data_IF_536924810843
#
_entry.id   IF_536924810843
#
_cell.length_a   1.000
_cell.length_b   1.000
_cell.length_c   1.000
_cell.angle_alpha   90.00
_cell.angle_beta   90.00
_cell.angle_gamma   90.00
#
_symmetry.space_group_name_H-M   'P 1'
#
loop_
_entity.id
_entity.type
_entity.pdbx_description
1 polymer ?
#
# COMPACT_ATOMS: atom_id res chain seq x y z
N UNK A 1 -18.65 -12.81 8.40
CA UNK A 1 -18.28 -14.03 7.68
C UNK A 1 -17.55 -14.41 8.76
N UNK A 2 -17.82 -15.89 9.05
CA UNK A 2 -16.68 -16.69 10.03
C UNK A 2 -15.41 -17.35 8.84
N UNK A 3 -14.72 -17.93 9.66
CA UNK A 3 -13.44 -18.56 8.54
C UNK A 3 -14.51 -19.62 8.06
N UNK A 4 -15.83 -20.55 8.17
CA UNK A 4 -15.94 -21.65 7.58
C UNK A 4 -16.79 -20.84 6.37
N UNK A 5 -17.28 -19.91 6.66
CA UNK A 5 -18.02 -19.12 5.86
C UNK A 5 -17.28 -18.59 4.53
N UNK A 6 -16.44 -17.89 5.01
CA UNK A 6 -15.17 -17.59 4.03
C UNK A 6 -14.53 -18.35 3.06
N UNK A 7 -14.15 -19.53 3.49
CA UNK A 7 -14.15 -21.03 3.33
C UNK A 7 -14.69 -21.45 1.94
N UNK A 8 -16.16 -21.36 2.46
CA UNK A 8 -17.16 -22.30 2.38
C UNK A 8 -17.61 -21.51 0.59
N UNK A 9 -17.86 -20.24 0.90
CA UNK A 9 -18.51 -19.03 -0.47
C UNK A 9 -16.87 -18.33 -1.28
N UNK A 10 -15.65 -18.69 -0.74
CA UNK A 10 -14.87 -17.76 -1.42
C UNK A 10 -13.78 -18.87 -1.83
N UNK A 11 -13.31 -19.81 -0.91
CA UNK A 11 -12.43 -20.69 -1.24
C UNK A 11 -12.07 -21.79 -2.33
N UNK A 12 -10.77 -21.14 -2.81
CA UNK A 12 -10.82 -21.96 -3.99
C UNK A 12 -9.80 -23.03 -3.71
N UNK A 13 -9.66 -24.27 -4.22
CA UNK A 13 -9.03 -25.76 -3.36
C UNK A 13 -7.93 -25.34 -4.02
N UNK A 14 -6.87 -25.61 -2.99
CA UNK A 14 -5.37 -25.22 -3.83
C UNK A 14 -4.94 -24.08 -4.14
N UNK A 15 -5.48 -22.63 -3.77
CA UNK A 15 -5.67 -21.71 -4.55
C UNK A 15 -5.99 -20.42 -3.45
N UNK A 16 -6.93 -20.49 -2.76
CA UNK A 16 -7.57 -19.82 -2.08
C UNK A 16 -8.20 -20.22 -0.71
N UNK A 17 -7.44 -19.96 0.41
CA UNK A 17 -7.93 -20.27 2.21
C UNK A 17 -7.93 -19.36 2.74
N UNK A 18 -8.41 -19.57 3.86
CA UNK A 18 -8.72 -18.98 5.04
C UNK A 18 -8.47 -19.31 6.43
N UNK A 19 -8.06 -19.11 7.04
CA UNK A 19 -7.51 -18.83 8.46
C UNK A 19 -7.75 -18.06 9.74
N UNK A 20 -7.58 -17.79 11.35
CA UNK A 20 -6.92 -17.49 11.78
C UNK A 20 -5.64 -17.29 12.20
N UNK A 21 -4.96 -15.86 11.87
CA UNK A 21 -4.18 -15.65 12.56
C UNK A 21 -3.74 -14.18 13.48
N UNK A 22 -3.53 -14.82 14.66
CA UNK A 22 -3.53 -14.00 16.04
C UNK A 22 -4.88 -13.38 16.11
N UNK A 23 -5.94 -13.65 15.78
CA UNK A 23 -7.50 -13.21 15.79
C UNK A 23 -7.61 -12.28 14.61
N UNK A 24 -6.75 -12.55 13.73
CA UNK A 24 -7.17 -11.36 12.37
C UNK A 24 -7.49 -12.71 11.31
N UNK A 25 -8.67 -12.58 10.65
CA UNK A 25 -8.40 -13.34 9.68
C UNK A 25 -7.57 -12.74 8.25
N UNK A 26 -6.83 -14.03 8.24
CA UNK A 26 -6.31 -13.96 6.83
C UNK A 26 -6.44 -15.26 5.41
N UNK A 27 -6.04 -14.12 4.38
CA UNK A 27 -6.20 -14.97 3.64
C UNK A 27 -4.81 -15.58 2.90
N UNK A 28 -4.95 -16.64 2.49
CA UNK A 28 -3.35 -17.40 2.03
C UNK A 28 -3.80 -17.87 0.16
N UNK A 29 -2.84 -17.08 -0.07
CA UNK A 29 -3.04 -17.53 -1.63
C UNK A 29 -1.91 -18.04 -2.21
N UNK A 30 -2.09 -19.33 -3.33
CA UNK A 30 -0.93 -19.79 -3.65
C UNK A 30 -1.61 -20.05 -5.54
N UNK A 31 -1.17 -19.63 -5.88
CA UNK A 31 -1.76 -19.93 -7.71
C UNK A 31 -0.21 -20.17 -8.59
N UNK A 32 0.08 -20.54 -9.78
CA UNK A 32 1.27 -20.79 -10.53
C UNK A 32 1.85 -19.64 -10.51
N UNK A 33 1.23 -18.44 -10.77
CA UNK A 33 1.90 -17.06 -10.61
C UNK A 33 2.16 -16.85 -9.55
N UNK A 34 2.07 -16.67 -8.77
CA UNK A 34 2.47 -16.54 -7.46
C UNK A 34 2.27 -16.94 -6.26
N UNK A 35 2.83 -16.56 -5.08
CA UNK A 35 2.22 -16.62 -3.87
C UNK A 35 2.04 -15.42 -2.84
N UNK A 36 0.70 -15.18 -2.27
CA UNK A 36 0.10 -13.83 -1.66
C UNK A 36 -0.32 -13.79 0.14
N UNK A 37 -0.41 -12.87 0.73
CA UNK A 37 -1.16 -13.11 1.98
C UNK A 37 -1.63 -11.82 2.14
N UNK A 38 -2.95 -12.26 2.19
CA UNK A 38 -3.78 -10.92 2.62
C UNK A 38 -4.78 -10.83 3.80
N UNK A 39 -4.72 -9.82 4.79
CA UNK A 39 -5.73 -9.70 5.93
C UNK A 39 -7.30 -8.66 5.67
N UNK A 40 -7.96 -9.19 6.02
CA UNK A 40 -9.19 -8.86 5.78
C UNK A 40 -9.20 -7.48 6.76
N UNK A 41 -8.95 -7.62 8.14
CA UNK A 41 -8.51 -5.53 8.96
C UNK A 41 -7.46 -5.16 7.97
N UNK A 42 -7.99 -4.13 7.33
CA UNK A 42 -6.98 -3.25 6.50
C UNK A 42 -7.05 -3.47 4.81
N UNK A 43 -7.71 -4.67 4.38
CA UNK A 43 -7.76 -5.26 3.34
C UNK A 43 -6.31 -5.55 3.34
N UNK A 44 -5.21 -5.70 4.18
CA UNK A 44 -3.64 -5.32 3.98
C UNK A 44 -3.14 -6.38 3.64
N UNK A 45 -2.78 -6.51 2.14
CA UNK A 45 -1.36 -7.30 1.09
C UNK A 45 -0.48 -7.07 2.09
N UNK A 46 -0.52 -8.56 2.75
CA UNK A 46 0.98 -8.48 3.78
C UNK A 46 2.30 -8.68 2.90
N UNK A 47 1.97 -10.07 2.18
CA UNK A 47 3.20 -10.49 0.77
C UNK A 47 2.48 -10.80 0.02
N UNK A 48 3.62 -10.80 -1.11
CA UNK A 48 3.64 -11.44 -2.52
C UNK A 48 4.93 -11.40 -2.98
N UNK A 49 4.95 -12.79 -3.44
CA UNK A 49 6.09 -12.94 -4.53
C UNK A 49 5.56 -13.91 -5.52
N UNK A 50 6.08 -13.05 -6.48
CA UNK A 50 5.65 -13.65 -8.02
C UNK A 50 6.99 -15.08 -8.29
N UNK A 51 6.55 -15.96 -8.67
CA UNK A 51 6.98 -17.24 -8.98
C UNK A 51 8.68 -17.47 -9.76
N UNK A 52 9.78 -17.78 -9.26
CA UNK A 52 10.90 -17.60 -9.89
C UNK A 52 11.52 -16.66 -9.40
N UNK A 53 11.01 -15.58 -8.15
CA UNK A 53 11.17 -14.05 -7.94
C UNK A 53 11.77 -14.49 -6.41
N UNK A 54 12.45 -13.85 -5.48
CA UNK A 54 11.90 -13.68 -4.24
C UNK A 54 11.31 -12.55 -3.87
N UNK A 55 10.91 -12.90 -2.55
CA UNK A 55 9.26 -11.74 -1.89
C UNK A 55 9.81 -10.48 -2.30
N UNK A 56 8.45 -9.69 -2.75
CA UNK A 56 8.51 -8.28 -3.04
C UNK A 56 8.05 -6.95 -2.46
N UNK A 57 6.95 -7.82 -1.89
CA UNK A 57 6.77 -6.28 -0.27
C UNK A 57 7.29 -7.28 0.55
N UNK A 58 7.51 -6.30 1.21
CA UNK A 58 8.60 -6.09 3.34
C UNK A 58 7.46 -6.24 4.00
N UNK A 59 7.86 -7.60 4.89
CA UNK A 59 6.94 -7.62 6.03
C UNK A 59 7.35 -7.70 7.59
N UNK A 60 7.24 -6.37 8.25
CA UNK A 60 8.39 -6.78 9.71
C UNK A 60 8.17 -7.53 10.40
N UNK A 61 9.21 -8.63 11.08
CA UNK A 61 9.15 -9.37 11.79
C UNK A 61 8.75 -8.99 13.71
N UNK A 62 8.34 -8.31 13.31
CA UNK A 62 7.41 -7.46 14.78
C UNK A 62 6.45 -6.98 14.41
N UNK A 63 6.14 -7.08 13.46
CA UNK A 63 4.85 -6.11 12.81
C UNK A 63 3.45 -7.16 14.08
N UNK A 64 2.95 -6.28 14.58
CA UNK A 64 1.53 -6.39 15.42
C UNK A 64 0.46 -6.93 14.89
N UNK A 65 -0.08 -7.98 15.08
CA UNK A 65 -1.00 -9.05 14.25
C UNK A 65 -2.44 -9.28 15.38
N UNK A 66 -2.77 -7.49 15.48
CA UNK A 66 -3.88 -7.58 16.40
C UNK A 66 -5.11 -6.53 16.11
N UNK A 67 -6.39 -7.02 16.33
CA UNK A 67 -7.04 -6.07 15.49
C UNK A 67 -7.30 -4.61 16.12
N UNK A 68 -7.13 -3.85 15.39
CA UNK A 68 -7.43 -2.35 15.05
C UNK A 68 -6.31 -1.94 15.87
N UNK A 69 -4.80 -3.07 15.21
CA UNK A 69 -3.28 -2.55 14.87
C UNK A 69 -3.00 -2.44 13.51
N UNK A 70 -2.20 -1.46 13.05
CA UNK A 70 -1.80 -1.35 11.71
C UNK A 70 -0.43 -2.25 11.42
N UNK A 71 -0.76 -2.69 10.88
CA UNK A 71 0.21 -4.19 10.33
C UNK A 71 1.46 -3.32 9.43
N UNK A 72 2.76 -3.77 10.27
CA UNK A 72 4.16 -3.28 9.51
C UNK A 72 4.76 -3.68 8.29
N UNK A 73 4.27 -3.13 6.90
CA UNK A 73 5.33 -3.59 5.80
C UNK A 73 3.53 -4.05 4.66
N UNK A 74 3.90 -4.46 3.71
CA UNK A 74 3.26 -4.84 3.06
C UNK A 74 2.44 -3.74 2.75
N UNK A 75 1.00 -3.25 2.33
CA UNK A 75 0.12 -2.41 1.17
C UNK A 75 -0.63 -1.51 2.58
N UNK A 76 0.13 -1.29 3.33
CA UNK A 76 -1.13 -0.67 4.29
C UNK A 76 -2.52 0.69 3.54
N UNK A 77 -3.29 0.73 3.56
CA UNK A 77 -4.41 1.15 2.57
C UNK A 77 -3.87 2.89 3.85
N UNK A 78 -3.79 4.38 3.49
CA UNK A 78 -4.01 5.31 4.08
C UNK A 78 -5.00 5.81 3.49
N UNK A 79 -6.37 5.97 4.20
CA UNK A 79 -7.50 6.53 3.98
C UNK A 79 -8.70 7.00 5.40
N UNK A 80 -9.03 8.40 5.30
CA UNK A 80 -9.43 9.32 4.39
C UNK A 80 -8.10 10.37 4.51
N UNK A 81 -7.18 10.27 5.37
CA UNK A 81 -6.33 10.92 5.51
C UNK A 81 -4.40 11.16 5.44
N UNK A 82 -3.99 11.05 4.46
CA UNK A 82 -2.01 11.10 4.58
C UNK A 82 -1.24 11.06 6.11
N UNK A 83 -0.61 10.99 6.18
CA UNK A 83 0.07 11.30 7.46
C UNK A 83 -0.85 11.73 8.74
N UNK A 84 -0.71 12.93 9.24
CA UNK A 84 -1.91 13.23 10.76
C UNK A 84 -2.92 13.91 9.76
N UNK A 85 -3.75 13.83 10.65
CA UNK A 85 -5.12 14.85 10.03
C UNK A 85 -4.48 16.12 9.42
N UNK A 86 -5.38 16.67 9.16
CA UNK A 86 -4.84 18.19 8.77
C UNK A 86 -5.93 19.28 9.43
N UNK A 87 -7.28 18.75 9.50
CA UNK A 87 -8.72 19.42 10.10
C UNK A 87 -8.28 19.81 11.78
N UNK A 88 -6.65 19.78 11.91
CA UNK A 88 -6.60 19.86 13.43
C UNK A 88 -7.50 19.10 14.35
N UNK A 89 -8.08 17.85 13.98
CA UNK A 89 -8.73 17.06 14.90
C UNK A 89 -8.04 16.08 15.20
N UNK A 90 -8.11 15.30 16.69
CA UNK A 90 -7.76 13.86 16.67
C UNK A 90 -7.47 12.70 15.49
N UNK A 91 -6.89 11.87 15.44
CA UNK A 91 -7.40 10.42 14.65
C UNK A 91 -6.04 10.02 14.18
N UNK A 92 -6.50 8.82 14.07
CA UNK A 92 -5.29 7.82 13.75
C UNK A 92 -4.22 8.50 12.85
N UNK A 93 -2.89 8.10 12.86
CA UNK A 93 -1.93 8.26 11.70
C UNK A 93 -2.64 7.36 10.12
N UNK A 94 -2.14 8.23 9.60
CA UNK A 94 -2.86 7.45 7.73
C UNK A 94 -3.82 7.00 7.84
N UNK A 95 -5.32 7.71 8.66
CA UNK A 95 -6.52 7.44 8.82
C UNK A 95 -7.03 6.28 9.33
N UNK A 96 -8.12 5.83 9.01
CA UNK A 96 -8.61 4.30 9.93
C UNK A 96 -8.74 3.62 9.59
N UNK A 97 -8.91 3.65 7.60
CA UNK A 97 -8.90 2.21 6.97
C UNK A 97 -8.39 0.85 6.72
N UNK A 98 -6.71 1.38 7.41
CA UNK A 98 -5.94 0.15 7.54
C UNK A 98 -6.56 -0.61 9.14
N UNK A 99 -7.01 0.03 9.93
CA UNK A 99 -7.49 -0.83 11.26
C UNK A 99 -8.70 -1.39 11.28
N UNK A 100 -9.74 -1.35 10.45
CA UNK A 100 -10.87 -1.51 10.25
C UNK A 100 -10.95 -2.81 9.34
N UNK A 101 -11.82 -3.78 9.64
CA UNK A 101 -12.30 -5.14 8.87
C UNK A 101 -13.15 -4.14 7.82
N UNK A 102 -12.62 -5.30 6.68
CA UNK A 102 -12.85 -4.88 5.37
C UNK A 102 -13.82 -6.38 4.93
N UNK A 103 -14.85 -6.52 4.46
CA UNK A 103 -15.39 -7.77 3.72
C UNK A 103 -14.87 -7.99 2.39
N UNK A 104 -14.86 -8.89 2.31
CA UNK A 104 -14.57 -9.67 1.13
C UNK A 104 -15.55 -9.71 0.18
N UNK A 105 -15.90 -8.87 -1.26
CA UNK A 105 -16.77 -9.12 -1.80
C UNK A 105 -16.89 -9.94 -2.96
N UNK A 106 -15.82 -10.16 -3.61
CA UNK A 106 -15.62 -11.14 -4.68
C UNK A 106 -13.95 -11.94 -4.69
N UNK A 107 -14.19 -12.89 -4.88
CA UNK A 107 -12.95 -13.74 -5.56
C UNK A 107 -12.95 -14.71 -6.60
N UNK A 108 -12.02 -14.58 -7.23
CA UNK A 108 -11.87 -15.42 -8.16
C UNK A 108 -10.57 -15.60 -8.99
N UNK A 109 -10.46 -16.60 -10.22
CA UNK A 109 -8.80 -17.19 -10.76
C UNK A 109 -9.91 -17.36 -11.74
N UNK A 110 -8.92 -16.72 -12.22
CA UNK A 110 -8.68 -15.89 -14.04
C UNK A 110 -7.29 -16.20 -14.93
N UNK A 111 -7.15 -17.90 -15.46
CA UNK A 111 -6.15 -18.05 -15.83
C UNK A 111 -5.25 -18.38 -14.66
N UNK A 112 -3.61 -17.86 -14.52
CA UNK A 112 -2.98 -17.39 -13.10
C UNK A 112 -3.51 -16.72 -12.35
N UNK A 113 -4.10 -15.93 -12.45
CA UNK A 113 -4.43 -14.48 -11.78
C UNK A 113 -5.35 -14.48 -11.12
N UNK A 114 -5.28 -14.21 -9.74
CA UNK A 114 -6.37 -14.13 -8.91
C UNK A 114 -7.13 -12.90 -8.36
N UNK A 115 -8.17 -12.76 -8.54
CA UNK A 115 -8.48 -11.48 -8.40
C UNK A 115 -9.67 -11.55 -6.85
N UNK A 116 -9.49 -10.48 -6.47
CA UNK A 116 -9.88 -10.29 -4.99
C UNK A 116 -10.20 -8.84 -5.08
N UNK A 117 -12.09 -8.50 -4.10
CA UNK A 117 -12.59 -6.81 -3.78
C UNK A 117 -12.56 -7.13 -2.52
N UNK A 118 -12.53 -5.92 -1.44
CA UNK A 118 -12.89 -6.11 -0.60
C UNK A 118 -13.52 -4.49 -0.72
N UNK A 119 -14.55 -4.18 0.30
CA UNK A 119 -14.89 -3.08 0.76
C UNK A 119 -15.09 -2.79 1.69
N UNK A 120 -15.41 -1.28 2.00
CA UNK A 120 -15.05 -0.63 3.55
C UNK A 120 -16.53 0.43 3.56
N UNK A 121 -17.36 0.02 3.82
CA UNK A 121 -18.54 0.70 4.76
C UNK A 121 -18.33 1.67 5.51
N UNK A 122 -19.30 2.90 6.14
CA UNK A 122 -18.55 3.77 7.18
C UNK A 122 -19.12 2.46 8.57
N UNK A 123 -17.90 3.04 9.68
CA UNK A 123 -17.94 2.21 10.68
C UNK A 123 -18.13 2.74 11.81
N UNK A 124 -18.22 2.87 13.25
CA UNK A 124 -18.53 3.55 14.21
C UNK A 124 -17.28 4.31 14.51
N UNK A 125 -16.02 3.83 14.04
CA UNK A 125 -15.07 4.65 14.10
C UNK A 125 -14.92 6.06 13.36
N UNK A 126 -15.08 5.39 12.20
CA UNK A 126 -15.32 6.08 11.24
C UNK A 126 -16.84 7.46 11.16
N UNK A 127 -17.92 7.07 12.17
CA UNK A 127 -18.32 7.93 12.35
C UNK A 127 -18.20 8.97 13.46
N UNK A 128 -17.28 8.30 14.31
CA UNK A 128 -16.61 9.49 15.26
C UNK A 128 -15.82 10.27 15.23
N UNK A 129 -15.20 10.23 13.57
CA UNK A 129 -14.14 11.34 13.17
C UNK A 129 -14.81 11.74 11.89
N UNK A 130 -15.92 11.85 12.14
CA UNK A 130 -17.00 12.40 10.93
C UNK A 130 -16.79 12.21 9.57
N UNK A 131 -16.73 10.90 9.21
CA UNK A 131 -17.42 9.97 7.76
C UNK A 131 -17.92 9.35 8.01
N UNK A 132 -19.07 10.19 7.33
CA UNK A 132 -20.69 9.08 7.48
C UNK A 132 -21.08 8.41 6.21
N UNK A 133 -20.88 8.97 5.22
CA UNK A 133 -21.17 8.87 3.94
C UNK A 133 -20.18 8.34 2.58
N UNK A 134 -19.20 7.55 2.90
CA UNK A 134 -18.71 6.74 1.71
C UNK A 134 -18.84 5.26 1.51
N UNK A 135 -18.46 4.79 0.39
CA UNK A 135 -18.04 3.59 0.45
C UNK A 135 -16.24 3.53 -0.56
N UNK A 136 -15.76 2.48 0.29
CA UNK A 136 -14.28 2.60 -0.71
C UNK A 136 -13.81 0.40 -0.98
N UNK A 137 -13.53 0.64 -1.87
CA UNK A 137 -13.31 -0.75 -2.87
C UNK A 137 -11.86 -1.05 -3.16
N UNK A 138 -11.29 -1.84 -2.78
CA UNK A 138 -10.05 -1.98 -3.31
C UNK A 138 -9.68 -3.55 -3.78
N UNK A 139 -9.83 -3.54 -4.75
CA UNK A 139 -9.43 -4.44 -6.25
C UNK A 139 -7.97 -4.51 -5.99
N UNK A 140 -7.56 -5.91 -6.26
CA UNK A 140 -6.19 -6.60 -6.13
C UNK A 140 -6.14 -7.88 -7.13
N UNK A 141 -5.06 -7.58 -8.08
CA UNK A 141 -5.12 -8.40 -9.77
C UNK A 141 -3.75 -9.46 -8.61
N UNK A 142 -3.38 -10.46 -8.26
CA UNK A 142 -2.28 -11.51 -8.31
C UNK A 142 -2.02 -12.51 -9.08
N UNK A 143 -0.77 -11.90 -9.68
CA UNK A 143 -0.07 -12.58 -10.63
C UNK A 143 1.04 -13.03 -10.44
N UNK A 144 1.85 -12.78 -12.14
CA UNK A 144 2.90 -12.60 -12.05
C UNK A 144 3.85 -11.08 -12.13
N UNK A 145 2.59 -10.32 -12.09
CA UNK A 145 2.40 -8.71 -11.70
C UNK A 145 1.32 -8.42 -10.39
N UNK A 146 1.42 -7.52 -9.81
CA UNK A 146 0.21 -6.89 -8.62
C UNK A 146 -0.43 -5.77 -9.66
N UNK A 147 -1.53 -5.90 -9.55
CA UNK A 147 -2.25 -4.50 -9.68
C UNK A 147 -3.33 -4.54 -8.73
N UNK A 148 -3.37 -3.25 -8.23
CA UNK A 148 -4.09 -2.71 -7.48
C UNK A 148 -4.74 -1.73 -6.89
N UNK A 149 -6.01 -1.18 -7.04
CA UNK A 149 -6.81 -0.29 -7.49
C UNK A 149 -8.36 0.34 -6.49
N UNK A 150 -8.00 1.14 -5.71
CA UNK A 150 -8.57 2.17 -4.54
C UNK A 150 -9.55 2.91 -5.59
N UNK A 151 -10.82 2.60 -4.97
CA UNK A 151 -11.81 3.11 -5.50
C UNK A 151 -12.27 3.53 -4.45
N UNK A 152 -12.75 5.11 -3.83
CA UNK A 152 -13.52 5.98 -3.07
C UNK A 152 -14.63 6.40 -3.67
N UNK A 153 -15.98 6.27 -3.22
CA UNK A 153 -17.17 6.97 -4.04
C UNK A 153 -17.50 7.70 -2.57
N UNK A 154 -18.39 8.91 -3.56
CA UNK A 154 -19.18 9.60 -2.28
C UNK A 154 -20.23 9.65 -2.44
N UNK A 155 -20.89 9.30 -0.99
CA UNK A 155 -22.70 9.16 -0.76
C UNK A 155 -23.12 9.83 -0.10
N UNK A 156 -22.84 11.19 -0.13
CA UNK A 156 -23.35 12.25 1.33
C UNK A 156 -23.64 12.93 0.05
N UNK A 157 -24.40 13.91 0.11
CA UNK A 157 -24.49 15.38 -0.38
C UNK A 157 -23.75 16.92 -0.14
N UNK A 158 -22.97 16.71 0.14
CA UNK A 158 -22.03 17.76 -0.10
C UNK A 158 -20.27 16.85 -0.74
N UNK A 159 -19.49 17.81 -0.55
CA UNK A 159 -18.32 17.00 -1.43
C UNK A 159 -17.30 16.37 -0.29
N UNK A 160 -17.04 15.65 -0.53
CA UNK A 160 -15.95 14.62 0.06
C UNK A 160 -14.58 14.83 -0.28
N UNK A 161 -13.83 15.26 0.93
CA UNK A 161 -12.23 15.63 0.77
C UNK A 161 -11.57 14.38 1.42
N UNK A 162 -10.32 13.76 0.63
CA UNK A 162 -9.69 12.76 1.32
C UNK A 162 -8.20 12.96 0.73
N UNK A 163 -7.42 12.33 1.46
CA UNK A 163 -6.22 11.73 0.75
C UNK A 163 -6.44 10.35 0.75
N UNK A 164 -5.26 9.87 0.18
CA UNK A 164 -5.46 8.53 -0.27
C UNK A 164 -3.88 7.71 -0.59
N UNK A 165 -3.47 6.72 0.16
CA UNK A 165 -2.20 6.05 -0.24
C UNK A 165 -2.59 4.49 -0.20
N UNK A 166 -1.97 3.64 -1.09
CA UNK A 166 -1.31 2.20 -0.94
C UNK A 166 0.32 2.21 -0.98
N UNK A 167 0.57 2.78 0.24
CA UNK A 167 1.73 2.92 1.19
C UNK A 167 2.71 1.67 1.20
N UNK A 168 3.22 1.22 0.45
CA UNK A 168 3.46 0.14 -0.39
C UNK A 168 4.82 -0.19 0.04
N UNK A 169 5.53 -1.29 1.13
CA UNK A 169 7.19 -1.23 1.36
C UNK A 169 7.26 -2.55 0.61
N UNK A 170 8.70 -2.39 -0.51
CA UNK A 170 9.40 -3.01 -1.18
C UNK A 170 10.14 -3.78 -0.65
N UNK A 171 10.75 -4.96 -0.05
CA UNK A 171 11.53 -6.20 0.13
C UNK A 171 12.91 -5.64 -0.54
N UNK A 172 13.98 -5.15 -0.13
CA UNK A 172 15.35 -5.05 -0.91
C UNK A 172 16.27 -5.48 -0.10
N UNK A 173 17.13 -6.16 -0.76
CA UNK A 173 18.15 -7.20 -0.31
C UNK A 173 19.33 -6.54 1.13
N UNK A 174 19.73 -4.81 0.36
CA UNK A 174 20.19 -3.75 1.25
C UNK A 174 19.69 -2.62 0.66
N UNK A 175 19.51 -1.12 1.36
CA UNK A 175 18.69 -0.24 1.05
C UNK A 175 20.20 0.60 0.52
N UNK A 176 21.35 0.26 0.72
CA UNK A 176 22.28 0.75 0.89
C UNK A 176 23.14 0.46 -0.94
N UNK A 177 22.72 -0.14 -1.64
CA UNK A 177 22.69 -0.35 -2.91
C UNK A 177 22.09 -0.61 -3.41
N UNK A 178 20.46 -0.03 -3.11
CA UNK A 178 19.64 0.18 -4.38
C UNK A 178 19.25 1.91 -4.89
N UNK A 179 19.35 1.73 -6.16
CA UNK A 179 18.92 3.07 -6.64
C UNK A 179 17.21 2.94 -6.94
N UNK A 180 17.03 4.19 -7.13
CA UNK A 180 15.36 4.97 -7.65
C UNK A 180 15.61 5.57 -8.19
N UNK A 181 15.30 5.48 -9.35
CA UNK A 181 14.46 6.38 -10.80
C UNK A 181 13.56 6.62 -11.05
N UNK A 182 13.12 7.77 -11.69
CA UNK A 182 11.86 7.90 -12.29
C UNK A 182 11.12 9.27 -11.53
N UNK A 183 11.81 10.04 -10.43
CA UNK A 183 11.66 11.34 -9.95
C UNK A 183 12.99 12.39 -10.18
N UNK A 184 13.83 11.73 -11.54
CA UNK A 184 14.73 12.75 -11.30
C UNK A 184 14.52 14.13 -11.43
N UNK A 185 13.76 14.53 -12.51
CA UNK A 185 12.96 15.62 -12.87
C UNK A 185 12.14 16.50 -11.83
N UNK A 186 11.55 15.62 -10.91
CA UNK A 186 10.64 16.12 -9.91
C UNK A 186 11.11 17.11 -8.99
N UNK A 187 10.65 18.09 -8.66
CA UNK A 187 11.27 18.89 -7.01
C UNK A 187 10.07 17.71 -5.98
N UNK A 188 10.95 17.85 -4.86
CA UNK A 188 10.35 17.30 -4.10
C UNK A 188 10.37 18.26 -2.21
N UNK A 189 9.33 17.93 -1.24
CA UNK A 189 9.55 18.07 -0.06
C UNK A 189 9.75 17.14 0.59
N UNK A 190 11.31 17.34 1.68
CA UNK A 190 11.97 16.43 2.62
C UNK A 190 11.32 16.98 3.98
N UNK A 191 11.11 15.88 4.52
CA UNK A 191 10.24 15.99 5.47
C UNK A 191 11.13 15.65 6.88
N UNK A 192 12.14 15.20 6.20
CA UNK A 192 13.45 14.94 7.97
C UNK A 192 14.26 16.49 8.11
N UNK A 193 14.22 17.24 6.55
CA UNK A 193 14.56 18.52 6.96
C UNK A 193 13.27 19.50 7.10
N UNK A 194 12.63 19.39 7.67
CA UNK A 194 11.47 20.28 8.36
C UNK A 194 10.56 21.03 7.41
N UNK A 195 10.11 19.40 6.69
CA UNK A 195 9.04 20.08 5.34
C UNK A 195 9.81 20.99 4.27
N UNK A 196 11.02 21.01 4.43
CA UNK A 196 11.67 21.90 3.23
C UNK A 196 11.31 21.79 1.80
N UNK A 197 10.84 22.60 1.13
CA UNK A 197 10.68 22.24 -0.97
C UNK A 197 12.30 22.24 -0.99
N UNK A 198 12.90 21.24 -1.96
CA UNK A 198 14.09 20.96 -2.75
C UNK A 198 13.67 21.00 -3.96
N UNK A 199 14.26 21.46 -5.14
CA UNK A 199 15.00 20.97 -6.52
C UNK A 199 14.47 19.80 -6.65
N UNK A 200 14.29 19.81 -8.19
CA UNK A 200 14.44 18.62 -8.92
C UNK A 200 16.14 18.37 -8.47
N UNK A 201 16.50 17.27 -8.34
CA UNK A 201 17.84 16.75 -8.23
C UNK A 201 18.82 16.05 -9.74
N UNK A 202 17.69 15.73 -10.67
CA UNK A 202 17.79 15.42 -12.29
C UNK A 202 19.16 14.47 -12.27
N UNK A 203 19.30 13.58 -11.14
CA UNK A 203 20.01 12.10 -10.87
C UNK A 203 18.83 11.35 -10.14
N UNK A 204 19.19 9.84 -10.23
CA UNK A 204 18.36 8.67 -9.55
C UNK A 204 19.13 8.66 -8.27
N UNK A 205 17.80 8.43 -7.05
CA UNK A 205 18.17 8.32 -5.54
C UNK A 205 18.94 7.10 -5.39
N UNK A 206 19.95 7.63 -4.44
CA UNK A 206 20.60 6.84 -3.63
C UNK A 206 20.16 6.85 -1.99
N UNK A 207 20.13 6.16 -1.61
CA UNK A 207 20.05 5.94 0.07
C UNK A 207 21.71 6.12 1.06
N UNK A 208 21.67 7.31 1.80
CA UNK A 208 22.65 7.22 2.31
C UNK A 208 22.40 7.88 4.20
N UNK A 209 20.99 8.44 3.74
CA UNK A 209 20.43 8.82 5.35
C UNK A 209 19.07 8.19 5.30
N UNK A 210 18.78 8.41 6.16
CA UNK A 210 16.84 8.79 6.21
C UNK A 210 16.29 9.80 5.37
N UNK A 211 15.30 9.29 4.93
CA UNK A 211 14.84 9.37 3.30
C UNK A 211 12.99 9.92 4.44
N UNK A 212 12.52 10.67 4.10
CA UNK A 212 10.91 10.95 3.89
C UNK A 212 10.83 12.10 3.17
N UNK A 213 10.45 11.86 1.99
CA UNK A 213 10.33 12.33 0.37
C UNK A 213 9.28 12.48 -0.26
N UNK A 214 8.61 13.88 -0.34
CA UNK A 214 7.23 14.07 -0.88
C UNK A 214 7.57 14.35 -2.17
N UNK A 215 7.69 13.47 -3.35
CA UNK A 215 6.97 14.39 -4.76
C UNK A 215 5.74 14.66 -5.30
N UNK A 216 5.24 15.96 -5.53
CA UNK A 216 4.04 16.25 -5.81
C UNK A 216 4.18 16.43 -7.25
N UNK A 217 2.88 16.21 -8.27
CA UNK A 217 2.38 16.37 -9.47
C UNK A 217 3.18 16.37 -10.01
N UNK A 218 3.10 14.54 -9.68
CA UNK A 218 4.11 13.67 -10.68
C UNK A 218 3.05 12.29 -10.65
N UNK A 219 3.52 11.87 -12.18
CA UNK A 219 2.21 10.17 -12.54
C UNK A 219 3.13 9.33 -12.58
N UNK A 220 4.98 9.98 -12.92
CA UNK A 220 5.86 9.21 -13.20
C UNK A 220 6.11 7.59 -12.80
N UNK A 221 6.54 6.64 -13.52
CA UNK A 221 6.80 5.08 -13.12
C UNK A 221 7.99 5.58 -12.27
N UNK A 222 8.30 5.08 -11.76
CA UNK A 222 9.16 4.58 -10.71
C UNK A 222 9.34 2.97 -10.62
N UNK A 223 11.45 3.14 -10.66
CA UNK A 223 11.70 1.61 -11.06
C UNK A 223 12.78 1.54 -9.64
N UNK A 224 12.88 0.42 -8.73
CA UNK A 224 13.74 0.25 -7.88
C UNK A 224 14.82 -0.64 -8.11
N UNK A 225 15.75 -0.28 -8.63
CA UNK A 225 16.76 -0.96 -8.95
C UNK A 225 17.67 -2.05 -7.47
N UNK A 226 17.61 -2.71 -7.38
CA UNK A 226 17.69 -3.81 -6.22
C UNK A 226 18.87 -4.76 -7.04
N UNK A 227 20.20 -4.29 -6.53
CA UNK A 227 21.58 -4.49 -7.37
C UNK A 227 21.97 -6.06 -6.77
N UNK A 228 21.44 -6.20 -5.42
CA UNK A 228 22.24 -7.28 -4.81
C UNK A 228 21.22 -8.83 -5.43
N UNK A 229 20.03 -7.96 -5.53
CA UNK A 229 18.72 -9.26 -5.61
C UNK A 229 18.61 -9.42 -6.78
N UNK A 230 19.63 -8.56 -8.15
CA UNK A 230 19.60 -8.86 -9.29
C UNK A 230 18.21 -8.77 -10.10
N UNK A 231 17.48 -7.82 -9.64
CA UNK A 231 16.12 -7.33 -10.03
C UNK A 231 16.31 -5.57 -10.27
N UNK A 232 14.77 -5.40 -11.00
CA UNK A 232 13.59 -4.48 -10.89
C UNK A 232 12.67 -4.55 -10.79
N UNK A 233 12.36 -3.60 -9.80
CA UNK A 233 10.51 -3.49 -9.51
C UNK A 233 10.16 -2.18 -9.88
N UNK A 234 9.14 -2.16 -11.15
CA UNK A 234 8.77 -1.22 -11.98
C UNK A 234 7.35 -0.98 -11.00
N UNK A 235 6.96 0.71 -10.70
CA UNK A 235 6.04 0.98 -9.62
C UNK A 235 5.62 1.63 -10.61
N UNK A 236 4.38 1.53 -11.56
CA UNK A 236 3.43 2.07 -12.63
C UNK A 236 2.02 3.01 -11.79
N UNK A 237 1.81 4.10 -12.01
CA UNK A 237 0.42 4.48 -11.34
C UNK A 237 -0.42 5.31 -12.08
N UNK A 238 -1.90 5.37 -11.93
CA UNK A 238 -2.82 5.83 -12.31
C UNK A 238 -3.64 6.37 -11.86
N UNK A 239 -3.84 7.62 -11.74
CA UNK A 239 -4.80 8.58 -11.48
C UNK A 239 -3.91 8.83 -9.95
N UNK A 240 -2.58 8.62 -9.77
CA UNK A 240 -2.28 9.31 -8.46
C UNK A 240 -0.88 10.22 -9.09
N UNK A 241 -1.47 11.35 -8.35
CA UNK A 241 -0.09 12.59 -8.93
C UNK A 241 0.95 12.65 -7.47
N UNK A 242 1.43 11.90 -7.14
CA UNK A 242 2.57 12.27 -5.55
C UNK A 242 2.98 11.06 -5.87
N UNK A 243 4.24 10.93 -5.47
CA UNK A 243 5.05 10.14 -5.06
C UNK A 243 5.51 10.09 -3.51
N UNK A 244 5.52 9.11 -2.64
CA UNK A 244 6.40 9.28 -1.58
C UNK A 244 7.06 8.05 -1.44
N UNK A 245 8.68 8.56 -0.56
CA UNK A 245 9.64 7.74 -0.61
C UNK A 245 10.42 7.71 0.79
N UNK A 246 10.43 6.48 1.18
CA UNK A 246 10.00 6.96 2.53
C UNK A 246 11.55 5.78 3.01
N UNK A 247 12.55 5.48 3.58
CA UNK A 247 13.15 4.65 4.49
C UNK A 247 13.62 5.40 5.83
N UNK A 248 13.37 4.86 7.25
CA UNK A 248 13.93 5.65 8.62
C UNK A 248 15.22 5.34 8.59
N UNK A 249 15.84 4.93 8.07
CA UNK A 249 17.53 4.41 8.64
C UNK A 249 17.85 4.07 10.14
N UNK A 250 17.03 3.78 10.27
CA UNK A 250 16.94 3.39 11.86
C UNK A 250 15.56 1.91 12.27
N UNK A 251 15.75 1.49 13.42
CA UNK A 251 15.04 0.41 14.06
C UNK A 251 13.80 1.43 14.57
N UNK A 252 12.51 0.79 14.40
CA UNK A 252 11.20 1.22 14.63
C UNK A 252 10.50 0.42 16.01
N UNK A 253 9.94 0.65 16.58
CA UNK A 253 9.28 -0.38 17.93
C UNK A 253 8.69 -1.21 17.01
N UNK A 254 8.04 -1.12 16.08
CA UNK A 254 7.07 -2.37 15.27
C UNK A 254 7.82 -3.14 14.35
N UNK A 255 9.43 -2.54 14.37
CA UNK A 255 9.96 -3.03 13.10
C UNK A 255 11.33 -3.99 13.62
N UNK A 256 11.82 -4.87 13.02
CA UNK A 256 13.26 -5.54 13.71
C UNK A 256 14.57 -4.34 14.02
N UNK A 257 15.05 -4.47 14.52
CA UNK A 257 16.25 -3.86 15.20
C UNK A 257 17.14 -3.30 13.68
N UNK A 258 17.62 -4.24 12.70
CA UNK A 258 18.02 -3.48 11.63
C UNK A 258 17.42 -4.05 10.17
N UNK A 259 15.82 -4.53 10.32
CA UNK A 259 15.11 -4.17 9.46
C UNK A 259 15.17 -2.98 8.19
N UNK A 260 15.06 -2.00 8.67
CA UNK A 260 15.44 -1.11 7.99
C UNK A 260 15.98 -0.80 6.56
N UNK A 261 17.38 -1.83 6.74
CA UNK A 261 18.00 -2.03 5.36
C UNK A 261 17.15 -2.98 4.65
N UNK A 262 16.56 -3.87 4.52
CA UNK A 262 16.04 -4.77 4.03
C UNK A 262 14.24 -4.18 3.60
N UNK A 263 14.36 -2.90 3.29
CA UNK A 263 13.03 -2.52 3.41
C UNK A 263 13.27 -0.70 2.47
N UNK A 264 12.26 -0.18 1.16
CA UNK A 264 12.10 0.71 0.86
C UNK A 264 10.74 1.13 0.73
N UNK A 265 10.21 2.28 1.30
CA UNK A 265 8.68 2.42 1.02
C UNK A 265 8.50 2.96 -0.54
N UNK A 266 8.06 3.09 -1.84
CA UNK A 266 7.44 4.08 -2.71
C UNK A 266 6.09 3.49 -2.77
N UNK A 267 5.60 5.01 -2.69
CA UNK A 267 4.05 4.92 -2.23
C UNK A 267 3.32 5.89 -3.17
N UNK A 268 2.25 5.31 -3.73
CA UNK A 268 1.44 5.77 -4.72
C UNK A 268 0.11 6.46 -3.89
N UNK A 269 0.29 7.52 -4.00
CA UNK A 269 -0.34 8.63 -3.03
C UNK A 269 -1.01 10.01 -4.11
N UNK A 270 -2.48 9.77 -2.98
CA UNK A 270 -2.57 11.11 -3.98
C UNK A 270 -3.37 12.03 -2.39
N UNK A 271 -2.45 13.34 -1.74
CA UNK A 271 -1.84 13.92 -0.54
C UNK A 271 -1.49 15.18 -0.83
N UNK A 272 -1.50 15.92 0.38
CA UNK A 272 -1.52 17.76 0.39
C UNK A 272 -2.60 18.69 -1.08
N UNK A 273 -1.06 18.71 -1.82
CA UNK A 273 -1.55 19.78 -2.77
C UNK A 273 -2.42 18.67 -3.99
N UNK A 274 -2.71 17.45 -3.92
CA UNK A 274 -3.46 16.68 -4.70
C UNK A 274 -3.98 15.79 -3.86
N UNK A 275 -4.95 16.23 -2.99
CA UNK A 275 -6.22 15.85 -2.45
C UNK A 275 -6.96 15.47 -3.08
N UNK A 276 -8.02 14.59 -2.99
CA UNK A 276 -8.82 14.53 -3.94
C UNK A 276 -10.44 15.42 -3.13
N UNK A 277 -11.08 15.93 -3.92
CA UNK A 277 -12.55 16.58 -3.50
C UNK A 277 -13.45 15.52 -4.69
N UNK A 278 -14.25 15.02 -3.98
CA UNK A 278 -15.44 14.48 -4.86
C UNK A 278 -16.57 15.42 -4.40
N UNK A 279 -17.50 15.37 -5.89
CA UNK A 279 -18.56 15.95 -5.42
C UNK A 279 -18.99 14.83 -5.25
N UNK A 280 -20.94 15.05 -4.57
CA UNK A 280 -21.86 14.10 -4.86
C UNK A 280 -22.17 13.22 -5.27
N UNK A 281 -22.21 11.93 -5.07
CA UNK A 281 -22.11 10.88 -5.89
C UNK A 281 -21.24 10.46 -6.87
N UNK A 282 -20.10 11.28 -6.93
CA UNK A 282 -18.85 11.14 -7.57
C UNK A 282 -17.88 9.85 -7.15
N UNK A 283 -17.12 9.43 -7.80
CA UNK A 283 -16.10 8.56 -7.57
C UNK A 283 -14.62 8.76 -8.07
N UNK A 284 -13.96 8.33 -7.42
CA UNK A 284 -12.12 8.50 -8.16
C UNK A 284 -11.50 6.81 -7.57
N UNK A 285 -10.84 6.42 -8.66
CA UNK A 285 -9.89 5.53 -8.53
C UNK A 285 -8.79 5.43 -8.94
N UNK A 286 -7.87 5.33 -8.25
CA UNK A 286 -6.70 5.28 -7.71
C UNK A 286 -5.99 3.46 -8.22
N UNK A 287 -4.68 3.66 -8.83
CA UNK A 287 -4.17 2.42 -9.07
C UNK A 287 -2.80 2.57 -8.98
N UNK A 288 -2.48 1.27 -8.64
CA UNK A 288 -0.71 1.38 -8.94
C UNK A 288 -0.42 -0.67 -9.36
N UNK A 289 0.16 -0.79 -10.67
CA UNK A 289 1.16 -1.57 -10.89
C UNK A 289 1.89 -2.43 -10.77
N UNK A 290 2.31 -2.96 -10.13
CA UNK A 290 4.03 -3.33 -9.52
C UNK A 290 4.30 -4.50 -10.64
N UNK A 291 5.23 -4.33 -11.40
CA UNK A 291 6.10 -5.57 -12.01
C UNK A 291 7.43 -5.99 -11.59
N UNK A 292 7.93 -7.43 -11.77
CA UNK A 292 9.45 -7.69 -11.32
C UNK A 292 9.84 -8.06 -12.32
N UNK A 293 11.61 -7.79 -12.82
CA UNK A 293 12.07 -8.30 -13.90
C UNK A 293 13.81 -8.79 -13.43
N UNK A 294 14.03 -9.85 -13.60
CA UNK A 294 15.37 -10.28 -13.29
C UNK A 294 16.72 -9.59 -14.47
N UNK A 295 17.52 -8.50 -13.84
CA UNK A 295 18.45 -8.14 -14.38
C UNK A 295 19.84 -9.36 -15.03
N UNK A 296 20.25 -9.62 -15.94
CA UNK A 296 21.00 -10.15 -16.08
C UNK A 296 22.42 -9.56 -15.94
N UNK A 297 23.33 -10.18 -15.66
CA UNK A 297 25.09 -9.86 -15.19
C UNK A 297 25.70 -9.49 -16.36
#
# INVERSE_FOLDING_TARGET
>A
MDITQLNDHFGIPGVLSFDDHNGLVRADITTPAATATVYLQGAHLAEWQPTGHKPVLFLSRKSEFASGKAIRGGVPISFPWFATRHDGKVGPSHGFARMEDWTLAFAALSGEDLHLTFTLAPTPLSHELGFDRFRVAFQVTIGRSLTMQLTVANDADTPLVFEEALHTYFAVDDVHEVTLTGLEPTAFVDKTDNMTAKPAANAPLTFASATDRLYPNTAATCVIHDTLARREIAIEKTNSNTTVVFNPWKAMADMGDDQWHEMLCVETVNAAANAITLAPGASHTMQAHISVTTTRS
#
